data_IF_712184603407
#
_entry.id   IF_712184603407
#
_cell.length_a   1.000
_cell.length_b   1.000
_cell.length_c   1.000
_cell.angle_alpha   90.00
_cell.angle_beta   90.00
_cell.angle_gamma   90.00
#
_symmetry.space_group_name_H-M   'P 1'
#
loop_
_entity.id
_entity.type
_entity.pdbx_description
1 polymer ?
#
# COMPACT_ATOMS: atom_id res chain seq x y z
N UNK A 1 -21.99 -3.29 2.12
CA UNK A 1 -20.59 -4.00 1.74
C UNK A 1 -20.98 -5.36 1.18
N UNK A 2 -21.31 -5.36 -0.41
CA UNK A 2 -22.30 -6.93 -0.82
C UNK A 2 -20.61 -7.61 -1.58
N UNK A 3 -20.43 -8.27 -1.05
CA UNK A 3 -18.91 -9.39 -1.30
C UNK A 3 -19.92 -10.42 -2.10
N UNK A 4 -19.53 -10.68 -3.38
CA UNK A 4 -19.92 -11.80 -4.27
C UNK A 4 -18.96 -12.79 -4.54
N UNK A 5 -19.08 -14.05 -3.68
CA UNK A 5 -17.91 -15.01 -3.82
C UNK A 5 -18.32 -16.04 -5.41
N UNK A 6 -17.72 -16.12 -6.14
CA UNK A 6 -17.99 -16.85 -7.31
C UNK A 6 -16.40 -18.06 -7.30
N UNK A 7 -16.49 -19.26 -7.35
CA UNK A 7 -15.50 -20.44 -7.50
C UNK A 7 -15.45 -20.84 -9.15
N UNK A 8 -14.83 -20.90 -9.49
CA UNK A 8 -14.73 -21.66 -11.22
C UNK A 8 -13.59 -22.67 -10.77
N UNK A 9 -13.97 -24.10 -11.47
CA UNK A 9 -13.41 -25.03 -11.13
C UNK A 9 -13.03 -25.28 -12.82
N UNK A 10 -11.94 -25.14 -13.07
CA UNK A 10 -11.07 -25.32 -14.31
C UNK A 10 -10.16 -26.69 -13.72
N UNK A 11 -10.57 -27.35 -14.66
CA UNK A 11 -9.94 -28.58 -15.06
C UNK A 11 -9.61 -28.50 -16.71
N UNK A 12 -8.20 -28.59 -16.42
CA UNK A 12 -7.18 -28.64 -17.84
C UNK A 12 -7.18 -30.25 -18.34
N UNK A 13 -7.89 -30.39 -19.40
CA UNK A 13 -7.47 -31.74 -20.11
C UNK A 13 -7.63 -30.79 -21.78
N UNK A 14 -6.71 -31.22 -22.09
CA UNK A 14 -6.03 -30.90 -23.45
C UNK A 14 -6.25 -28.94 -24.01
N UNK A 15 -4.61 -28.76 -24.79
CA UNK A 15 -4.14 -27.90 -25.33
C UNK A 15 -4.94 -27.64 -26.72
N UNK A 16 -6.19 -27.07 -26.88
CA UNK A 16 -6.98 -26.97 -27.67
C UNK A 16 -6.49 -25.45 -27.85
N UNK A 17 -5.60 -24.87 -29.09
CA UNK A 17 -5.25 -23.50 -28.90
C UNK A 17 -6.17 -22.51 -30.10
N UNK A 18 -7.66 -22.30 -29.35
CA UNK A 18 -8.55 -20.76 -30.06
C UNK A 18 -7.81 -19.89 -29.75
N UNK A 19 -6.75 -19.37 -31.14
CA UNK A 19 -6.54 -17.90 -31.13
C UNK A 19 -8.14 -16.85 -30.97
N UNK A 20 -8.70 -16.93 -29.63
CA UNK A 20 -9.71 -15.52 -29.42
C UNK A 20 -8.61 -14.36 -29.45
N UNK A 21 -9.34 -13.70 -30.60
CA UNK A 21 -8.48 -12.25 -29.89
C UNK A 21 -9.47 -11.66 -28.47
N UNK A 22 -8.24 -11.69 -26.95
CA UNK A 22 -8.68 -11.63 -26.06
C UNK A 22 -7.98 -9.88 -26.28
N UNK A 23 -9.77 -8.74 -26.20
CA UNK A 23 -9.53 -7.97 -26.24
C UNK A 23 -9.43 -7.78 -24.17
N UNK A 24 -7.65 -7.81 -24.30
CA UNK A 24 -7.68 -7.23 -22.76
C UNK A 24 -8.23 -6.10 -22.40
N UNK A 25 -9.31 -5.83 -21.67
CA UNK A 25 -10.01 -5.36 -21.25
C UNK A 25 -8.90 -5.00 -19.79
N UNK A 26 -8.51 -4.19 -19.37
CA UNK A 26 -7.30 -3.36 -18.76
C UNK A 26 -8.69 -2.80 -17.37
N UNK A 27 -9.19 -3.59 -17.10
CA UNK A 27 -10.19 -3.99 -15.49
C UNK A 27 -9.41 -3.16 -14.60
N UNK A 28 -8.41 -2.88 -14.31
CA UNK A 28 -7.24 -2.87 -13.74
C UNK A 28 -5.92 -1.58 -14.02
N UNK A 29 -6.13 -0.20 -13.69
CA UNK A 29 -4.67 0.31 -13.95
C UNK A 29 -4.10 0.86 -12.68
N UNK A 30 -2.71 0.67 -13.05
CA UNK A 30 -1.63 0.96 -11.15
C UNK A 30 -1.06 2.05 -11.92
N UNK A 31 -0.87 2.99 -11.27
CA UNK A 31 -0.13 4.51 -11.57
C UNK A 31 0.81 4.82 -10.90
N UNK A 32 2.23 4.11 -10.68
CA UNK A 32 3.33 4.23 -9.16
C UNK A 32 3.22 5.71 -9.27
N UNK A 33 3.39 5.69 -7.83
CA UNK A 33 3.41 7.46 -7.22
C UNK A 33 4.75 7.62 -6.20
N UNK A 34 5.66 6.47 -7.33
CA UNK A 34 7.03 6.41 -6.49
C UNK A 34 7.83 8.34 -6.98
N UNK A 35 9.20 8.54 -6.82
CA UNK A 35 9.47 9.52 -6.80
C UNK A 35 9.75 10.66 -5.89
N UNK A 36 9.45 11.87 -6.90
CA UNK A 36 9.84 13.03 -5.95
C UNK A 36 8.10 13.75 -5.17
N UNK A 37 8.34 13.99 -3.64
CA UNK A 37 7.21 14.12 -2.75
C UNK A 37 8.13 14.99 -1.99
N UNK A 38 7.45 16.10 -1.66
CA UNK A 38 7.62 17.25 -0.60
C UNK A 38 7.66 16.05 0.64
N UNK A 39 8.59 16.98 1.80
CA UNK A 39 8.81 15.86 2.72
C UNK A 39 8.74 16.56 4.17
N UNK A 40 8.61 16.85 4.90
CA UNK A 40 8.31 17.53 6.57
C UNK A 40 8.50 16.82 7.23
N UNK A 41 9.53 16.75 7.99
CA UNK A 41 9.55 16.12 9.87
C UNK A 41 9.30 17.07 10.55
N UNK A 42 8.80 16.45 11.58
CA UNK A 42 8.56 17.17 13.25
C UNK A 42 8.08 18.58 12.42
N UNK A 43 7.59 19.00 11.64
CA UNK A 43 6.83 20.84 11.24
C UNK A 43 7.92 21.20 10.76
N UNK A 44 9.09 20.41 10.34
CA UNK A 44 10.29 21.73 9.25
C UNK A 44 9.96 21.90 8.50
N UNK A 45 10.43 23.00 7.65
CA UNK A 45 10.44 23.14 6.33
C UNK A 45 10.33 22.10 5.61
N UNK A 46 9.31 22.03 4.16
CA UNK A 46 9.59 21.32 3.18
C UNK A 46 10.58 21.01 2.53
N UNK A 47 11.21 19.57 2.39
CA UNK A 47 12.39 19.47 1.19
C UNK A 47 11.96 18.61 0.50
N UNK A 48 12.22 18.30 -0.90
CA UNK A 48 12.19 16.82 -1.73
C UNK A 48 12.92 16.19 -1.43
N UNK A 49 12.34 15.12 -1.13
CA UNK A 49 12.13 13.38 -1.15
C UNK A 49 12.02 12.48 -2.25
N UNK A 50 13.15 11.25 -2.35
CA UNK A 50 12.69 10.59 -3.59
C UNK A 50 12.00 9.06 -2.77
N UNK A 51 10.55 9.10 -2.71
CA UNK A 51 10.01 7.62 -2.35
C UNK A 51 9.88 6.37 -3.61
N UNK A 52 10.08 5.53 -2.87
CA UNK A 52 10.45 5.10 -1.95
C UNK A 52 11.90 5.42 -0.70
N UNK A 53 11.39 6.02 0.69
CA UNK A 53 12.27 6.76 1.55
C UNK A 53 12.15 7.06 2.86
N UNK A 54 13.17 6.82 3.53
CA UNK A 54 13.44 6.23 5.09
C UNK A 54 14.40 7.97 5.68
N UNK A 55 13.65 8.54 6.71
CA UNK A 55 14.53 9.63 6.91
C UNK A 55 15.39 9.32 7.85
N UNK A 56 15.67 7.97 8.31
CA UNK A 56 16.77 7.86 9.48
C UNK A 56 17.60 6.69 9.17
N UNK A 57 17.74 6.27 7.98
CA UNK A 57 18.49 5.22 7.75
C UNK A 57 20.03 5.41 7.46
N UNK A 58 20.31 6.74 7.15
CA UNK A 58 21.58 6.99 7.77
C UNK A 58 22.22 7.41 9.59
N UNK A 59 20.80 7.69 10.32
CA UNK A 59 20.97 7.59 12.03
C UNK A 59 21.67 6.13 12.67
N UNK A 60 21.49 5.18 12.13
CA UNK A 60 22.31 3.93 12.09
C UNK A 60 23.78 3.97 12.28
N UNK A 61 24.28 4.78 10.84
CA UNK A 61 25.57 4.79 10.01
C UNK A 61 26.55 6.00 10.90
N UNK A 62 25.84 7.07 11.37
CA UNK A 62 26.33 8.20 11.87
C UNK A 62 26.41 8.23 13.61
N UNK A 63 25.30 7.51 14.14
CA UNK A 63 25.30 7.43 15.28
C UNK A 63 25.12 6.38 16.30
N UNK A 64 24.79 5.09 15.90
CA UNK A 64 25.09 4.13 16.56
C UNK A 64 26.63 3.17 16.84
N UNK A 65 27.13 3.30 15.34
CA UNK A 65 28.50 3.09 15.99
C UNK A 65 29.38 3.81 16.38
N UNK A 66 29.54 5.01 17.12
CA UNK A 66 29.73 5.78 18.44
C UNK A 66 30.02 5.00 19.49
N UNK A 67 29.14 4.16 20.09
CA UNK A 67 28.61 3.60 21.79
C UNK A 67 28.28 2.17 21.59
N UNK A 68 28.89 1.24 20.77
CA UNK A 68 28.78 0.05 21.15
C UNK A 68 29.41 -0.38 22.23
N UNK A 69 29.79 0.14 23.36
CA UNK A 69 29.94 -0.24 25.12
C UNK A 69 28.90 -0.45 25.46
N UNK A 70 27.83 0.00 25.32
CA UNK A 70 26.46 0.10 25.85
C UNK A 70 25.84 -0.49 25.49
N UNK A 71 25.89 -1.91 25.20
CA UNK A 71 24.10 -3.04 24.64
C UNK A 71 23.00 -2.41 25.12
N UNK A 72 23.26 -2.01 26.08
CA UNK A 72 22.11 -1.55 26.78
C UNK A 72 20.95 -0.24 26.03
N UNK A 73 21.29 0.33 25.32
CA UNK A 73 21.16 1.36 24.47
C UNK A 73 20.69 1.87 23.07
N UNK A 74 20.79 0.64 22.67
CA UNK A 74 20.08 0.27 20.96
C UNK A 74 18.74 1.04 20.67
N UNK A 75 18.03 1.05 22.13
CA UNK A 75 17.01 1.84 21.85
C UNK A 75 16.67 3.62 21.53
N UNK A 76 17.83 3.63 21.35
CA UNK A 76 17.84 5.07 21.82
C UNK A 76 17.73 6.45 20.83
N UNK A 77 17.60 7.35 20.97
CA UNK A 77 17.70 8.76 21.27
C UNK A 77 18.57 8.93 19.89
N UNK A 78 19.24 7.91 19.09
CA UNK A 78 20.13 8.40 18.13
C UNK A 78 19.15 7.93 16.63
N UNK A 79 18.41 7.35 16.68
CA UNK A 79 17.05 6.99 15.67
C UNK A 79 16.23 8.25 15.87
N UNK A 80 16.04 9.22 14.78
CA UNK A 80 15.31 10.31 14.43
C UNK A 80 13.33 9.58 14.75
N UNK A 81 12.58 9.72 15.26
CA UNK A 81 11.60 9.27 15.72
C UNK A 81 10.64 10.33 15.64
N UNK A 82 9.46 10.40 15.28
CA UNK A 82 8.47 11.68 15.32
C UNK A 82 7.65 11.34 13.79
N UNK A 83 6.46 12.38 14.24
CA UNK A 83 5.70 12.21 12.80
C UNK A 83 6.54 13.30 11.49
N UNK A 84 6.18 12.91 10.12
CA UNK A 84 6.79 13.35 9.18
C UNK A 84 5.46 13.24 8.13
N UNK A 85 5.38 14.45 7.35
CA UNK A 85 4.15 14.46 6.11
C UNK A 85 5.05 14.67 5.08
N UNK A 86 4.19 13.60 3.99
CA UNK A 86 4.77 12.95 2.57
C UNK A 86 3.70 14.56 2.03
N UNK A 87 3.71 15.25 1.17
CA UNK A 87 2.85 15.49 -0.19
C UNK A 87 3.30 15.83 -1.72
N UNK A 88 2.11 15.12 -2.19
CA UNK A 88 2.28 15.26 -3.52
C UNK A 88 1.17 15.26 -4.55
N UNK A 89 1.24 16.44 -5.39
CA UNK A 89 -0.08 16.36 -6.29
C UNK A 89 -0.43 14.72 -7.17
N UNK A 90 -1.36 14.91 -7.22
CA UNK A 90 -1.88 13.16 -7.97
C UNK A 90 -2.16 13.41 -9.35
N UNK A 91 -1.37 12.45 -10.16
CA UNK A 91 -1.58 12.76 -11.46
C UNK A 91 -2.80 12.32 -12.29
N UNK A 92 -3.85 12.54 -11.31
CA UNK A 92 -5.21 12.32 -12.12
C UNK A 92 -6.45 12.80 -12.42
N UNK A 93 -7.05 12.81 -13.28
CA UNK A 93 -8.35 13.77 -13.51
C UNK A 93 -9.36 12.62 -13.40
N UNK A 94 -10.60 12.73 -12.24
CA UNK A 94 -11.85 11.55 -12.04
C UNK A 94 -12.35 11.05 -13.67
N UNK A 95 -12.46 10.19 -13.57
CA UNK A 95 -13.28 10.03 -14.77
C UNK A 95 -14.87 9.37 -14.32
N UNK A 96 -15.56 9.85 -14.89
CA UNK A 96 -17.21 8.79 -14.70
C UNK A 96 -17.20 7.49 -14.75
N UNK A 97 -17.61 6.71 -13.52
CA UNK A 97 -17.50 5.43 -13.95
C UNK A 97 -16.28 4.39 -13.16
N UNK A 98 -15.40 5.07 -12.97
CA UNK A 98 -14.33 5.07 -12.62
C UNK A 98 -14.22 5.02 -10.92
N UNK A 99 -13.60 4.24 -9.96
CA UNK A 99 -12.88 4.22 -8.80
C UNK A 99 -11.63 4.44 -8.30
N UNK A 100 -10.99 4.84 -7.79
CA UNK A 100 -9.34 5.23 -7.90
C UNK A 100 -9.40 4.89 -5.49
N UNK A 101 -8.06 4.12 -6.05
CA UNK A 101 -7.35 3.95 -4.50
C UNK A 101 -6.19 3.80 -4.52
N UNK A 102 -5.65 4.58 -3.23
CA UNK A 102 -4.33 4.58 -3.13
C UNK A 102 -4.25 3.32 -2.42
N UNK A 103 -2.81 2.42 -2.59
CA UNK A 103 -2.45 1.53 -2.03
C UNK A 103 -0.96 1.88 -1.41
N UNK A 104 -0.37 1.70 -0.19
CA UNK A 104 1.09 1.75 0.21
C UNK A 104 1.02 0.42 0.81
N UNK A 105 2.41 -0.12 0.17
CA UNK A 105 2.76 -1.29 0.51
C UNK A 105 3.45 -0.79 1.39
N UNK A 106 3.35 -0.35 2.74
CA UNK A 106 4.73 -0.17 3.91
C UNK A 106 4.59 1.09 4.32
N UNK A 107 4.21 1.63 5.78
CA UNK A 107 4.71 2.88 6.37
C UNK A 107 5.48 2.36 7.73
N UNK A 108 6.34 3.32 8.33
CA UNK A 108 6.28 2.50 9.33
C UNK A 108 6.35 3.98 10.72
N UNK A 109 5.60 3.80 11.31
CA UNK A 109 4.84 2.84 12.36
C UNK A 109 3.57 2.81 12.00
N UNK A 110 2.50 4.13 12.22
CA UNK A 110 1.42 4.14 11.80
C UNK A 110 1.33 5.51 10.52
N UNK A 111 0.30 4.86 10.02
CA UNK A 111 0.40 6.00 8.72
C UNK A 111 -1.14 6.60 8.28
N UNK A 112 -1.26 7.84 8.00
CA UNK A 112 -2.65 8.53 7.94
C UNK A 112 -2.81 9.21 6.23
N UNK A 113 -3.54 8.36 5.61
CA UNK A 113 -3.95 8.78 4.29
C UNK A 113 -4.58 10.23 4.21
N UNK A 114 -4.53 11.37 3.34
CA UNK A 114 -5.45 12.45 3.41
C UNK A 114 -5.51 12.69 1.96
N UNK A 115 -7.03 13.09 1.25
CA UNK A 115 -6.31 13.87 -0.08
C UNK A 115 -7.30 14.90 0.12
N UNK A 116 -7.21 15.99 -1.02
CA UNK A 116 -7.48 17.26 -0.64
C UNK A 116 -7.95 17.84 0.81
N UNK A 117 -7.22 17.55 1.76
CA UNK A 117 -7.30 17.75 3.42
C UNK A 117 -8.30 16.92 4.31
N UNK A 118 -8.90 16.02 3.12
CA UNK A 118 -10.29 14.91 3.88
C UNK A 118 -9.19 13.94 4.19
N UNK A 119 -9.76 13.11 5.25
CA UNK A 119 -9.26 12.03 6.04
C UNK A 119 -9.78 10.47 4.71
N UNK A 120 -8.75 10.08 4.34
CA UNK A 120 -8.84 8.73 3.25
C UNK A 120 -9.11 7.36 4.33
N UNK A 121 -8.00 7.30 5.16
CA UNK A 121 -7.62 6.12 5.83
C UNK A 121 -6.73 6.09 6.92
N UNK A 122 -6.67 5.35 7.70
CA UNK A 122 -5.18 5.51 8.89
C UNK A 122 -5.01 3.60 8.80
N UNK A 123 -3.62 3.05 9.50
CA UNK A 123 -3.05 2.51 8.96
C UNK A 123 -1.72 2.21 10.21
N UNK A 124 -2.04 0.90 11.28
CA UNK A 124 -1.13 0.95 12.21
C UNK A 124 -0.48 -0.81 12.02
N UNK A 125 0.80 -0.25 11.83
CA UNK A 125 1.65 -1.55 11.52
C UNK A 125 2.63 -1.33 10.83
N UNK A 126 4.03 -1.14 10.85
CA UNK A 126 5.03 -1.41 10.17
C UNK A 126 5.46 -2.08 8.57
N UNK A 127 4.70 -3.15 8.63
CA UNK A 127 5.35 -4.31 7.57
C UNK A 127 4.09 -4.81 6.43
N UNK A 128 2.90 -4.09 6.92
CA UNK A 128 1.78 -4.70 5.96
C UNK A 128 1.16 -3.56 5.05
N UNK A 129 0.48 -3.79 4.10
CA UNK A 129 0.46 -2.73 3.23
C UNK A 129 -1.31 -2.16 3.40
N UNK A 130 -1.41 -1.06 3.24
CA UNK A 130 -2.80 -0.73 3.05
C UNK A 130 -3.65 -0.34 1.79
N UNK A 131 -4.22 0.21 1.94
CA UNK A 131 -5.47 0.77 0.55
C UNK A 131 -6.99 1.49 0.91
N UNK A 132 -6.98 2.22 0.69
CA UNK A 132 -8.01 3.57 0.89
C UNK A 132 -8.79 3.58 -0.29
N UNK A 133 -10.25 3.55 -0.38
CA UNK A 133 -10.59 4.05 -1.74
C UNK A 133 -11.13 5.69 -1.74
N UNK A 134 -10.61 6.23 -2.36
CA UNK A 134 -10.32 8.19 -2.33
C UNK A 134 -11.69 8.31 -3.69
N UNK A 135 -12.06 7.61 -3.96
CA UNK A 135 -13.00 8.28 -5.72
C UNK A 135 -14.09 9.02 -4.89
N UNK A 136 -14.39 9.29 -3.42
CA UNK A 136 -15.55 10.69 -3.21
C UNK A 136 -14.93 11.61 -2.96
N UNK A 137 -13.26 11.42 -2.59
CA UNK A 137 -12.38 12.59 -2.34
C UNK A 137 -11.71 13.51 -3.34
N UNK A 138 -11.63 12.75 -4.83
CA UNK A 138 -11.26 13.68 -6.12
C UNK A 138 -12.18 14.69 -6.33
N UNK A 139 -11.67 15.87 -6.89
CA UNK A 139 -12.19 16.55 -7.62
C UNK A 139 -11.74 17.01 -9.15
N UNK A 140 -12.08 17.27 -9.93
CA UNK A 140 -11.87 18.05 -11.20
C UNK A 140 -10.77 18.92 -11.24
N UNK A 141 -9.87 18.85 -11.90
CA UNK A 141 -8.54 19.88 -11.80
C UNK A 141 -7.28 18.67 -10.73
N UNK A 142 -6.78 19.84 -10.04
CA UNK A 142 -5.45 19.44 -9.38
C UNK A 142 -5.86 18.62 -7.93
N UNK A 143 -5.72 17.37 -7.89
CA UNK A 143 -5.93 16.89 -6.34
C UNK A 143 -4.36 16.34 -5.72
N UNK A 144 -4.76 16.88 -4.27
CA UNK A 144 -3.23 16.65 -3.50
C UNK A 144 -3.20 15.61 -2.33
N UNK A 145 -2.33 14.70 -2.60
CA UNK A 145 -2.21 13.32 -1.21
C UNK A 145 -1.46 13.70 -0.53
N UNK A 146 -1.82 13.72 1.01
CA UNK A 146 -0.81 14.14 2.07
C UNK A 146 -0.58 12.82 2.90
N UNK A 147 0.12 11.93 3.26
CA UNK A 147 0.55 11.45 3.57
C UNK A 147 1.25 11.29 5.27
N UNK A 148 0.73 11.44 6.61
CA UNK A 148 1.37 11.60 7.32
C UNK A 148 2.19 9.80 7.85
N UNK A 149 3.10 10.06 8.56
CA UNK A 149 4.10 8.63 9.01
C UNK A 149 4.94 9.15 10.45
N UNK A 150 4.11 8.26 11.42
CA UNK A 150 4.60 8.14 12.58
C UNK A 150 5.62 6.78 13.02
N UNK A 151 6.87 7.04 13.41
CA UNK A 151 7.60 5.94 13.97
C UNK A 151 7.99 5.67 15.31
N UNK A 152 6.95 6.42 15.88
CA UNK A 152 7.32 7.12 17.25
C UNK A 152 6.69 5.30 17.89
N UNK A 153 7.78 4.96 18.92
CA UNK A 153 7.20 3.39 19.54
C UNK A 153 5.76 3.76 20.03
N UNK A 154 4.93 2.16 19.87
CA UNK A 154 3.88 2.54 20.59
C UNK A 154 3.68 0.88 20.90
N UNK A 155 3.29 0.66 22.53
CA UNK A 155 3.37 -0.35 22.94
C UNK A 155 2.81 -1.58 22.80
N UNK A 156 1.31 -1.25 21.60
CA UNK A 156 0.20 -2.22 21.20
C UNK A 156 0.59 -2.64 19.68
N UNK A 157 1.86 -1.98 19.18
CA UNK A 157 2.13 -1.98 18.12
C UNK A 157 3.67 -2.94 17.53
N UNK A 158 3.72 -3.99 16.79
CA UNK A 158 4.55 -4.93 16.74
C UNK A 158 5.34 -4.15 15.71
N UNK A 159 7.43 -4.39 15.91
CA UNK A 159 8.16 -4.87 16.29
C UNK A 159 8.24 -3.56 17.91
N UNK A 160 8.55 -4.20 19.06
CA UNK A 160 8.25 -3.18 19.90
C UNK A 160 9.58 -3.10 20.49
N UNK A 161 10.46 -4.23 20.63
CA UNK A 161 11.69 -4.08 20.96
C UNK A 161 12.44 -5.01 20.04
N UNK A 162 14.05 -5.13 19.84
CA UNK A 162 14.61 -5.64 19.41
C UNK A 162 16.27 -4.91 18.79
N UNK A 163 17.45 -6.14 18.04
CA UNK A 163 18.33 -5.53 17.88
C UNK A 163 18.41 -4.71 16.21
N UNK A 164 17.24 -4.51 15.86
CA UNK A 164 16.80 -3.83 14.47
C UNK A 164 16.16 -2.46 14.49
N UNK A 165 17.07 -1.70 13.82
CA UNK A 165 15.96 -0.68 13.70
C UNK A 165 14.93 -0.16 12.94
N UNK A 166 13.96 0.53 13.50
CA UNK A 166 13.20 1.16 12.95
C UNK A 166 12.65 2.30 12.02
N UNK A 167 12.59 1.37 10.82
CA UNK A 167 13.29 2.75 10.22
C UNK A 167 11.51 3.66 9.88
N UNK A 168 11.57 5.08 9.99
CA UNK A 168 10.34 6.08 9.35
C UNK A 168 10.26 6.11 8.07
N UNK A 169 9.08 6.04 7.47
CA UNK A 169 8.90 6.81 6.47
C UNK A 169 8.42 5.80 5.28
N UNK A 170 7.74 6.41 3.89
CA UNK A 170 7.16 5.41 2.87
C UNK A 170 8.31 4.74 2.69
N UNK A 171 8.55 3.79 3.00
CA UNK A 171 9.93 3.07 2.67
C UNK A 171 9.79 1.36 1.47
N UNK A 172 7.97 1.54 1.24
CA UNK A 172 7.70 0.97 0.03
C UNK A 172 7.11 1.28 -1.21
N UNK A 173 6.83 1.04 -2.11
CA UNK A 173 5.89 1.52 -3.01
C UNK A 173 4.35 2.12 -2.67
N UNK A 174 4.33 3.36 -3.28
CA UNK A 174 2.75 3.76 -3.32
C UNK A 174 2.39 3.76 -4.56
N UNK A 175 1.17 3.52 -4.69
CA UNK A 175 0.30 3.37 -6.35
C UNK A 175 -0.99 4.21 -6.20
N UNK A 176 -1.30 4.46 -7.17
CA UNK A 176 -2.80 5.06 -7.62
C UNK A 176 -3.29 3.89 -8.14
N UNK A 177 -4.48 3.12 -7.73
CA UNK A 177 -5.47 2.27 -8.25
C UNK A 177 -6.77 2.94 -8.88
N UNK A 178 -6.77 2.65 -10.22
CA UNK A 178 -7.83 3.08 -11.02
C UNK A 178 -8.76 1.70 -11.25
N UNK A 179 -10.18 1.88 -11.27
CA UNK A 179 -10.78 0.13 -11.75
C UNK A 179 -11.90 0.87 -12.82
N UNK A 180 -12.87 -0.04 -12.80
CA UNK A 180 -14.38 -0.26 -13.02
C UNK A 180 -15.00 0.29 -11.54
N UNK A 181 -16.44 0.39 -12.09
CA UNK A 181 -17.27 0.28 -10.88
C UNK A 181 -17.53 -1.08 -10.12
N UNK A 182 -17.52 -2.09 -10.88
CA UNK A 182 -17.35 -3.56 -10.39
C UNK A 182 -15.67 -3.95 -10.50
N UNK A 183 -14.97 -4.25 -9.89
CA UNK A 183 -13.74 -4.91 -9.48
C UNK A 183 -13.00 -5.93 -9.00
N UNK A 184 -12.25 -6.61 -8.84
CA UNK A 184 -11.70 -7.53 -8.12
C UNK A 184 -11.16 -6.57 -7.07
N UNK A 185 -10.99 -7.04 -5.71
CA UNK A 185 -11.98 -6.28 -4.26
C UNK A 185 -9.93 -5.68 -3.97
N UNK A 186 -9.74 -4.27 -3.95
CA UNK A 186 -8.50 -4.35 -3.11
C UNK A 186 -8.37 -3.79 -1.93
N UNK A 187 -9.38 -3.59 -1.11
CA UNK A 187 -9.33 -3.25 0.25
C UNK A 187 -9.38 -4.29 1.10
N UNK A 188 -9.76 -5.34 0.65
CA UNK A 188 -9.43 -6.55 1.72
C UNK A 188 -7.94 -6.73 2.25
N UNK A 189 -7.65 -6.37 3.31
CA UNK A 189 -6.29 -6.05 3.37
C UNK A 189 -5.52 -5.31 2.50
N UNK A 190 -5.36 -4.75 1.40
CA UNK A 190 -4.83 -4.33 0.18
C UNK A 190 -4.16 -5.78 -0.91
N UNK A 191 -4.74 -6.67 -0.51
CA UNK A 191 -4.40 -7.75 -1.24
C UNK A 191 -4.55 -7.69 -2.48
N UNK A 192 -4.30 -8.91 -3.10
CA UNK A 192 -4.52 -8.90 -4.79
C UNK A 192 -6.26 -9.05 -5.05
N UNK A 193 -6.76 -9.73 -3.92
CA UNK A 193 -8.24 -9.91 -3.79
C UNK A 193 -8.73 -11.44 -4.46
N UNK A 194 -7.63 -12.20 -4.63
CA UNK A 194 -7.67 -13.34 -5.51
C UNK A 194 -6.82 -14.63 -4.61
N UNK A 195 -7.32 -15.68 -4.27
CA UNK A 195 -7.03 -16.53 -3.10
C UNK A 195 -6.74 -17.87 -4.27
N UNK A 196 -5.82 -18.55 -4.59
CA UNK A 196 -5.64 -19.72 -5.02
C UNK A 196 -5.24 -20.83 -3.94
N UNK A 197 -6.32 -22.01 -4.15
CA UNK A 197 -5.56 -23.07 -2.90
C UNK A 197 -5.78 -24.60 -4.09
N UNK A 198 -4.50 -25.26 -3.83
CA UNK A 198 -4.62 -26.69 -4.42
C UNK A 198 -5.41 -27.62 -3.42
N UNK A 199 -6.48 -28.00 -4.04
CA UNK A 199 -7.41 -29.07 -3.67
C UNK A 199 -6.71 -30.28 -3.57
N UNK A 200 -6.37 -30.73 -4.78
CA UNK A 200 -5.65 -32.28 -5.09
C UNK A 200 -4.54 -32.14 -6.13
N UNK A 201 -3.45 -32.89 -5.93
CA UNK A 201 -2.15 -32.68 -6.85
C UNK A 201 -1.61 -34.12 -7.23
N UNK A 202 -1.81 -34.81 -7.90
CA UNK A 202 -1.18 -35.92 -8.75
C UNK A 202 -0.04 -35.62 -10.00
N UNK A 203 0.84 -36.85 -10.12
CA UNK A 203 1.69 -36.78 -11.35
C UNK A 203 0.84 -36.67 -12.46
N UNK A 204 -0.20 -36.52 -12.41
CA UNK A 204 -0.82 -36.56 -13.72
C UNK A 204 -2.09 -35.46 -13.92
N UNK A 205 -2.61 -34.34 -12.81
CA UNK A 205 -3.38 -33.77 -12.46
C UNK A 205 -3.36 -32.72 -11.46
N UNK A 206 -3.58 -31.92 -11.51
CA UNK A 206 -3.99 -30.74 -10.68
C UNK A 206 -5.16 -30.16 -10.81
N UNK A 207 -5.64 -30.10 -9.35
CA UNK A 207 -7.17 -29.78 -9.26
C UNK A 207 -6.83 -28.40 -8.13
N UNK A 208 -7.48 -26.63 -8.52
CA UNK A 208 -7.12 -26.04 -7.70
C UNK A 208 -8.33 -24.93 -7.86
N UNK A 209 -8.34 -24.89 -6.34
CA UNK A 209 -9.82 -23.72 -6.64
C UNK A 209 -9.20 -22.42 -6.39
N UNK A 210 -9.93 -21.48 -7.11
CA UNK A 210 -9.79 -20.01 -7.39
C UNK A 210 -10.48 -19.07 -7.25
N UNK A 211 -10.57 -18.54 -5.75
CA UNK A 211 -11.50 -17.62 -5.43
C UNK A 211 -10.85 -16.27 -4.78
N UNK A 212 -12.54 -15.52 -5.83
CA UNK A 212 -11.97 -14.11 -6.18
C UNK A 212 -13.22 -13.25 -5.23
N UNK A 213 -12.71 -12.27 -4.87
CA UNK A 213 -13.16 -11.34 -3.95
C UNK A 213 -13.50 -9.76 -4.96
N UNK A 214 -14.55 -9.86 -5.19
CA UNK A 214 -15.33 -8.74 -5.53
C UNK A 214 -15.79 -7.39 -4.92
N UNK A 215 -15.75 -6.54 -5.61
CA UNK A 215 -15.95 -4.94 -4.63
C UNK A 215 -16.92 -4.01 -5.56
N UNK A 216 -18.30 -3.67 -5.27
CA UNK A 216 -18.90 -2.80 -5.93
C UNK A 216 -19.49 -1.34 -5.32
N UNK A 217 -18.77 -0.39 -5.91
CA UNK A 217 -19.71 1.11 -5.39
C UNK A 217 -21.66 0.59 -5.26
N UNK A 218 -22.32 -0.64 -5.70
CA UNK A 218 -23.23 -0.42 -5.47
C UNK A 218 -24.61 0.34 -6.29
N UNK A 219 -23.81 0.83 -7.89
CA UNK A 219 -24.37 1.53 -8.87
C UNK A 219 -25.02 0.30 -10.13
N UNK A 220 -24.54 -1.30 -9.59
CA UNK A 220 -24.96 -1.58 -10.81
C UNK A 220 -26.13 -2.26 -11.14
#
# INVERSE_FOLDING_TARGET
MNIRIHSFNVSCVGLCCVLGSFFAADAREVYPLNGSWDFSFNGKPAEKVTVPHTWNAEDAANGAQGKREDAKSVNSDAYRRGPAVYLRTLPVEPRPGKRYFIRGGGASIVSEVSVNGKPAGSHEGAFTAFCYEITPLLKKGSNTISVLVDNTQRNHIAPQRGDFSMFGGLYRPIELIETDGVCIDPLFYASPGVFITTKSLSKSKAEVEVKTLLNSDGKA
#
